data_IF_043588413766
#
_entry.id   IF_043588413766
#
_cell.length_a   1.000
_cell.length_b   1.000
_cell.length_c   1.000
_cell.angle_alpha   90.00
_cell.angle_beta   90.00
_cell.angle_gamma   90.00
#
_symmetry.space_group_name_H-M   'P 1'
#
loop_
_entity.id
_entity.type
_entity.pdbx_description
1 polymer ?
#
# COMPACT_ATOMS: atom_id res chain seq x y z
N UNK A 1 -25.01 -1.06 -6.79
CA UNK A 1 -23.47 -0.39 -7.00
C UNK A 1 -22.61 -1.29 -6.81
N UNK A 2 -21.44 -1.59 -6.99
CA UNK A 2 -20.79 -2.28 -6.89
C UNK A 2 -18.91 -1.68 -6.19
N UNK A 3 -18.75 -1.44 -4.44
CA UNK A 3 -17.85 -1.29 -4.14
C UNK A 3 -15.95 -1.85 -4.75
N UNK A 4 -15.46 -1.23 -5.30
CA UNK A 4 -13.65 -1.98 -5.70
C UNK A 4 -13.18 -1.87 -4.75
N UNK A 5 -12.37 -3.22 -4.84
CA UNK A 5 -11.49 -3.94 -3.64
C UNK A 5 -10.93 -2.97 -2.72
N UNK A 6 -9.75 -1.97 -3.23
CA UNK A 6 -8.81 -1.14 -2.98
C UNK A 6 -9.36 -0.31 -2.38
N UNK A 7 -10.65 0.28 -2.90
CA UNK A 7 -11.85 1.60 -2.24
C UNK A 7 -12.19 0.57 -0.44
N UNK A 8 -12.50 -0.64 -0.58
CA UNK A 8 -12.33 -1.24 0.77
C UNK A 8 -11.67 -1.18 1.67
N UNK A 9 -10.41 -1.64 1.13
CA UNK A 9 -9.01 -1.29 2.16
C UNK A 9 -9.00 -0.09 2.92
N UNK A 10 -9.21 1.42 1.69
CA UNK A 10 -8.80 2.59 2.30
C UNK A 10 -9.70 3.02 3.40
N UNK A 11 -11.02 2.29 2.85
CA UNK A 11 -12.22 2.87 3.95
C UNK A 11 -11.88 2.16 5.56
N UNK A 12 -11.32 0.84 5.25
CA UNK A 12 -11.15 0.36 6.64
C UNK A 12 -9.73 1.04 7.04
N UNK A 13 -8.78 1.25 6.34
CA UNK A 13 -8.05 1.69 6.82
C UNK A 13 -8.10 3.47 7.50
N UNK A 14 -9.04 4.06 7.09
CA UNK A 14 -9.27 5.45 7.66
C UNK A 14 -10.37 5.40 8.80
N UNK A 15 -11.25 4.18 9.10
CA UNK A 15 -12.06 4.19 9.97
C UNK A 15 -10.91 3.63 11.19
N UNK A 16 -9.82 2.94 10.98
CA UNK A 16 -9.06 2.01 11.86
C UNK A 16 -8.34 3.70 12.59
N UNK A 17 -7.40 4.27 11.80
CA UNK A 17 -7.21 5.72 11.93
C UNK A 17 -8.19 6.61 12.59
N UNK A 18 -9.36 6.74 12.68
CA UNK A 18 -10.12 7.50 13.43
C UNK A 18 -10.78 8.24 12.58
N UNK A 19 -10.17 8.66 11.23
CA UNK A 19 -10.58 9.72 10.22
C UNK A 19 -11.96 9.59 9.88
N UNK A 20 -12.51 8.25 9.56
CA UNK A 20 -13.76 7.83 9.04
C UNK A 20 -14.34 7.00 9.84
N UNK A 21 -15.78 7.62 10.10
CA UNK A 21 -17.24 6.87 10.56
C UNK A 21 -17.76 6.05 9.53
N UNK A 22 -17.62 4.20 9.16
CA UNK A 22 -18.23 3.98 8.26
C UNK A 22 -19.52 2.96 8.96
N UNK A 23 -20.59 3.71 7.96
CA UNK A 23 -22.06 2.67 8.41
C UNK A 23 -22.98 1.82 6.92
N UNK A 24 -23.55 1.09 7.11
CA UNK A 24 -23.98 0.06 6.35
C UNK A 24 -25.25 0.71 6.61
N UNK A 25 -25.84 1.53 5.28
CA UNK A 25 -27.49 1.99 5.45
C UNK A 25 -28.21 0.60 4.62
N UNK A 26 -29.48 0.33 5.32
CA UNK A 26 -30.10 -0.93 4.94
C UNK A 26 -31.88 -0.55 5.24
N UNK A 27 -32.23 -1.11 4.47
CA UNK A 27 -33.84 -0.18 4.11
C UNK A 27 -34.63 -1.21 5.17
N UNK A 28 -34.86 -0.84 6.48
CA UNK A 28 -34.68 -1.57 8.06
C UNK A 28 -36.58 -1.57 7.70
N UNK A 29 -37.08 -0.69 7.09
CA UNK A 29 -38.69 -0.90 7.23
C UNK A 29 -39.30 -2.25 6.28
N UNK A 30 -38.53 -2.42 5.21
CA UNK A 30 -38.62 -3.80 4.49
C UNK A 30 -38.22 -5.02 4.99
N UNK A 31 -37.14 -4.55 5.92
CA UNK A 31 -36.57 -5.86 6.32
C UNK A 31 -37.61 -6.20 7.58
N UNK A 32 -37.99 -4.82 8.49
CA UNK A 32 -39.08 -5.78 9.42
C UNK A 32 -40.34 -5.49 9.35
N UNK A 33 -40.67 -5.30 7.78
CA UNK A 33 -42.29 -5.78 7.23
C UNK A 33 -41.89 -7.18 7.31
N UNK A 34 -40.80 -8.17 6.29
CA UNK A 34 -40.53 -9.25 6.23
C UNK A 34 -40.70 -10.26 7.30
N UNK A 35 -39.89 -9.45 8.59
CA UNK A 35 -39.34 -10.22 9.65
C UNK A 35 -40.52 -10.63 10.43
N UNK A 36 -41.63 -9.05 9.95
CA UNK A 36 -42.98 -9.52 10.47
C UNK A 36 -43.96 -10.36 10.18
N UNK A 37 -43.63 -10.59 8.77
CA UNK A 37 -44.66 -11.64 7.91
C UNK A 37 -44.13 -13.27 8.30
N UNK A 38 -42.85 -12.95 8.83
CA UNK A 38 -42.57 -14.87 9.16
C UNK A 38 -42.53 -15.07 10.56
N UNK A 39 -42.78 -13.76 11.70
CA UNK A 39 -42.74 -14.13 12.90
C UNK A 39 -44.13 -14.38 13.64
N UNK A 40 -44.98 -13.56 13.16
CA UNK A 40 -46.59 -13.32 13.07
C UNK A 40 -47.44 -14.15 12.65
N UNK A 41 -48.72 -14.74 13.67
CA UNK A 41 -49.66 -15.41 13.02
C UNK A 41 -50.48 -15.01 12.08
N UNK A 42 -51.19 -15.41 11.07
CA UNK A 42 -52.18 -14.93 10.08
C UNK A 42 -53.12 -14.56 11.06
N UNK A 43 -53.48 -14.65 12.23
CA UNK A 43 -54.91 -14.37 13.62
C UNK A 43 -53.80 -13.62 13.86
N UNK A 44 -54.32 -12.31 14.33
CA UNK A 44 -54.04 -11.34 15.23
C UNK A 44 -54.40 -11.57 16.50
N UNK A 45 -53.75 -11.92 17.67
CA UNK A 45 -54.21 -11.68 18.88
C UNK A 45 -53.39 -10.98 20.46
N UNK A 46 -53.70 -10.96 20.97
CA UNK A 46 -53.25 -9.96 22.10
C UNK A 46 -51.45 -10.44 22.43
N UNK A 47 -51.18 -11.29 21.74
CA UNK A 47 -49.48 -11.96 22.20
C UNK A 47 -48.75 -10.77 21.12
N UNK A 48 -49.30 -10.32 19.65
CA UNK A 48 -48.58 -10.17 18.67
C UNK A 48 -48.22 -8.65 18.60
N UNK A 49 -48.67 -7.74 19.25
CA UNK A 49 -47.38 -6.65 20.05
C UNK A 49 -46.16 -7.23 20.40
N UNK A 50 -46.67 -7.88 21.21
CA UNK A 50 -44.92 -8.52 22.14
C UNK A 50 -43.87 -9.03 21.10
N UNK A 51 -44.66 -9.83 20.52
CA UNK A 51 -43.91 -10.33 19.31
C UNK A 51 -43.44 -9.52 18.35
N UNK A 52 -43.70 -8.88 17.64
CA UNK A 52 -43.86 -7.63 17.15
C UNK A 52 -42.33 -6.43 17.52
N UNK A 53 -42.65 -6.74 18.92
CA UNK A 53 -41.71 -6.13 19.82
C UNK A 53 -40.42 -6.59 19.97
N UNK A 54 -40.64 -7.65 20.11
CA UNK A 54 -39.52 -8.41 20.32
C UNK A 54 -38.61 -8.89 19.05
N UNK A 55 -39.05 -9.02 17.61
CA UNK A 55 -38.42 -8.86 16.37
C UNK A 55 -37.88 -7.75 16.26
N UNK A 56 -38.57 -6.64 16.27
CA UNK A 56 -37.65 -5.28 16.05
C UNK A 56 -36.38 -5.14 17.35
N UNK A 57 -36.59 -5.67 18.24
CA UNK A 57 -35.00 -5.68 19.47
C UNK A 57 -34.39 -6.85 18.63
N UNK A 58 -34.98 -7.40 18.62
CA UNK A 58 -33.77 -8.78 18.09
C UNK A 58 -32.75 -8.39 16.70
N UNK A 59 -33.84 -7.64 15.84
CA UNK A 59 -33.42 -7.04 14.47
C UNK A 59 -32.38 -5.92 14.74
N UNK A 60 -32.64 -5.14 15.90
CA UNK A 60 -31.77 -3.76 16.10
C UNK A 60 -30.24 -4.07 17.10
N UNK A 61 -30.59 -5.12 17.86
CA UNK A 61 -29.34 -5.65 18.54
C UNK A 61 -28.60 -6.98 18.19
N UNK A 62 -29.08 -8.10 17.59
CA UNK A 62 -28.58 -8.98 17.11
C UNK A 62 -28.35 -9.26 15.37
N UNK A 63 -29.25 -8.63 14.92
CA UNK A 63 -29.65 -9.57 13.50
C UNK A 63 -28.89 -8.05 12.65
N UNK A 64 -29.02 -7.14 12.47
CA UNK A 64 -28.41 -6.11 12.08
C UNK A 64 -26.93 -6.04 12.31
N UNK A 65 -26.20 -5.98 13.65
CA UNK A 65 -25.25 -5.76 14.28
C UNK A 65 -24.17 -7.21 13.35
N UNK A 66 -24.64 -8.37 13.70
CA UNK A 66 -24.41 -9.79 12.62
C UNK A 66 -24.28 -9.53 11.64
N UNK A 67 -25.31 -9.39 10.17
CA UNK A 67 -25.00 -8.65 9.14
C UNK A 67 -24.33 -8.46 9.04
N UNK A 68 -24.33 -7.11 9.55
CA UNK A 68 -22.88 -5.92 9.05
C UNK A 68 -21.76 -6.13 9.23
N UNK A 69 -21.51 -6.58 10.37
CA UNK A 69 -20.52 -7.55 10.50
C UNK A 69 -19.58 -8.64 9.38
N UNK A 70 -20.86 -9.64 9.30
CA UNK A 70 -20.38 -10.50 8.13
C UNK A 70 -19.83 -9.82 6.74
N UNK A 71 -20.59 -8.70 6.24
CA UNK A 71 -21.34 -8.23 5.15
C UNK A 71 -19.28 -7.29 5.13
N UNK A 72 -18.68 -6.87 6.40
CA UNK A 72 -17.45 -6.08 5.77
C UNK A 72 -16.69 -7.21 6.21
N UNK A 73 -16.85 -8.29 7.02
CA UNK A 73 -15.63 -9.17 6.70
C UNK A 73 -15.40 -9.48 5.02
N UNK A 74 -16.33 -10.34 4.58
CA UNK A 74 -16.35 -10.96 3.15
C UNK A 74 -15.49 -9.40 1.88
N UNK A 75 -16.23 -8.17 2.27
CA UNK A 75 -15.91 -7.55 1.05
C UNK A 75 -14.28 -7.19 1.99
N UNK A 76 -13.61 -7.16 3.46
CA UNK A 76 -12.43 -6.97 3.24
C UNK A 76 -11.65 -8.41 3.21
N UNK A 77 -11.90 -9.56 3.06
CA UNK A 77 -11.34 -10.50 2.32
C UNK A 77 -10.80 -10.63 1.35
N UNK A 78 -12.16 -9.84 0.36
CA UNK A 78 -11.89 -9.80 -1.24
C UNK A 78 -11.29 -8.62 -1.25
N UNK A 79 -10.91 -7.82 -0.87
CA UNK A 79 -10.07 -6.57 -0.61
C UNK A 79 -8.59 -7.31 -0.16
N UNK A 80 -8.40 -7.93 0.54
CA UNK A 80 -6.99 -8.29 0.57
C UNK A 80 -6.35 -9.25 -0.22
N UNK A 81 -7.37 -10.66 -0.43
CA UNK A 81 -7.50 -11.29 -1.38
C UNK A 81 -6.65 -10.42 -2.92
N UNK A 82 -7.40 -9.45 -3.26
CA UNK A 82 -6.96 -8.65 -4.74
C UNK A 82 -5.82 -8.36 -4.65
N UNK A 83 -5.76 -7.48 -3.31
CA UNK A 83 -4.26 -6.48 -3.07
C UNK A 83 -3.04 -8.14 -3.02
N UNK A 84 -3.09 -9.39 -1.97
CA UNK A 84 -2.03 -10.01 -2.21
C UNK A 84 -1.69 -10.85 -3.78
N UNK A 85 -2.95 -10.77 -4.30
CA UNK A 85 -2.49 -11.01 -5.73
C UNK A 85 -1.58 -9.84 -6.47
N UNK A 86 -1.78 -9.13 -6.17
CA UNK A 86 -1.65 -7.59 -7.28
C UNK A 86 -0.02 -7.99 -6.85
N UNK A 87 0.49 -8.00 -5.19
CA UNK A 87 1.91 -7.82 -4.76
C UNK A 87 2.55 -8.45 -5.33
N UNK A 88 1.59 -9.86 -5.33
CA UNK A 88 2.56 -11.25 -5.73
C UNK A 88 2.83 -11.20 -6.92
N UNK A 89 2.11 -10.67 -8.14
CA UNK A 89 2.48 -10.37 -9.37
C UNK A 89 3.71 -9.51 -9.62
N UNK A 90 3.56 -8.04 -8.71
CA UNK A 90 4.86 -7.13 -8.72
C UNK A 90 6.27 -7.71 -8.28
N UNK A 91 6.08 -8.72 -7.26
CA UNK A 91 7.54 -9.53 -6.69
C UNK A 91 7.91 -10.39 -7.88
N UNK A 92 6.80 -11.04 -8.33
CA UNK A 92 7.45 -11.89 -9.41
C UNK A 92 7.97 -11.37 -10.49
N UNK A 93 7.61 -10.26 -10.69
CA UNK A 93 7.89 -9.18 -12.05
C UNK A 93 9.32 -8.77 -11.87
N UNK A 94 9.40 -8.67 -10.62
CA UNK A 94 10.80 -8.09 -9.96
C UNK A 94 12.13 -9.01 -9.83
N UNK A 95 11.82 -10.34 -9.73
CA UNK A 95 12.37 -11.09 -9.27
C UNK A 95 12.75 -12.07 -10.46
N UNK A 96 11.65 -11.82 -11.77
CA UNK A 96 11.99 -12.68 -13.12
C UNK A 96 13.26 -11.39 -14.07
N UNK A 97 13.29 -10.12 -13.35
CA UNK A 97 14.25 -9.32 -14.18
C UNK A 97 15.47 -10.42 -14.96
N UNK A 98 16.11 -9.66 -15.73
CA UNK A 98 17.08 -10.22 -16.52
C UNK A 98 18.65 -9.95 -15.42
N UNK A 99 19.54 -10.44 -15.07
CA UNK A 99 20.41 -10.18 -14.04
C UNK A 99 21.55 -9.80 -14.93
N UNK A 100 21.90 -8.34 -14.27
CA UNK A 100 23.54 -7.46 -15.32
C UNK A 100 24.39 -8.48 -14.86
N UNK A 101 25.27 -8.99 -15.87
CA UNK A 101 26.30 -9.75 -15.47
C UNK A 101 27.55 -9.49 -16.24
N UNK A 102 28.32 -9.24 -15.48
CA UNK A 102 29.95 -8.85 -16.02
C UNK A 102 30.23 -7.27 -16.19
N UNK A 103 29.51 -6.63 -15.39
CA UNK A 103 29.80 -5.28 -14.63
C UNK A 103 29.79 -4.64 -13.75
N UNK A 104 30.49 -3.51 -13.82
CA UNK A 104 30.35 -3.19 -12.67
C UNK A 104 30.10 -1.91 -12.21
N UNK A 105 29.43 -2.27 -10.70
CA UNK A 105 28.06 -1.21 -10.70
C UNK A 105 28.41 -0.07 -9.51
N UNK A 106 27.88 1.08 -9.89
CA UNK A 106 27.75 1.83 -8.52
C UNK A 106 26.83 2.22 -8.08
N UNK A 107 26.17 1.22 -6.95
CA UNK A 107 24.74 2.01 -6.56
C UNK A 107 24.59 3.20 -5.53
N UNK A 108 23.39 3.86 -6.37
CA UNK A 108 22.82 4.63 -5.57
C UNK A 108 21.54 5.12 -5.09
N UNK A 109 21.36 5.07 -3.45
CA UNK A 109 20.64 5.32 -3.32
C UNK A 109 20.22 6.57 -2.36
N UNK A 110 18.76 7.00 -2.59
CA UNK A 110 18.64 8.68 -2.62
C UNK A 110 18.47 8.55 -1.18
N UNK A 111 18.63 10.36 -1.34
CA UNK A 111 18.29 10.41 0.36
C UNK A 111 18.36 11.95 0.60
N UNK A 112 17.77 12.98 1.40
CA UNK A 112 17.24 14.01 1.33
C UNK A 112 18.17 14.24 3.02
N UNK A 113 17.81 13.81 4.42
CA UNK A 113 18.67 14.68 5.51
C UNK A 113 19.82 13.64 5.51
N UNK A 114 19.98 12.42 5.37
CA UNK A 114 20.92 11.05 5.61
C UNK A 114 21.51 10.97 4.41
N UNK A 115 21.72 12.17 3.57
CA UNK A 115 22.28 11.60 2.16
C UNK A 115 22.04 10.94 1.39
N UNK A 116 22.76 10.89 -0.25
CA UNK A 116 22.51 9.60 -0.58
C UNK A 116 23.47 8.51 -0.37
N UNK A 117 23.76 7.61 -0.53
CA UNK A 117 24.39 6.24 -0.26
C UNK A 117 25.02 5.72 -1.78
N UNK A 118 26.58 5.85 -1.61
CA UNK A 118 26.98 5.53 -2.51
C UNK A 118 27.61 4.54 -2.52
N UNK A 119 27.74 2.87 -3.17
CA UNK A 119 28.58 1.77 -3.22
C UNK A 119 28.77 1.29 -4.70
N UNK A 120 30.19 0.70 -5.09
CA UNK A 120 30.71 0.16 -5.97
C UNK A 120 30.77 -1.06 -5.82
N UNK A 121 30.53 -2.29 -6.41
CA UNK A 121 30.71 -3.80 -6.86
C UNK A 121 30.88 -3.92 -8.20
N UNK A 122 31.60 -4.74 -7.78
CA UNK A 122 32.48 -5.27 -9.19
C UNK A 122 31.90 -6.44 -10.08
N UNK A 123 32.40 -6.91 -10.94
CA UNK A 123 30.92 -7.83 -11.67
C UNK A 123 31.02 -9.71 -11.38
N UNK A 124 31.64 -9.51 -10.22
CA UNK A 124 31.44 -10.89 -9.37
C UNK A 124 30.27 -10.18 -8.29
N UNK A 125 30.12 -9.12 -7.95
CA UNK A 125 28.71 -8.74 -7.01
C UNK A 125 30.04 -8.58 -5.26
N UNK A 126 31.04 -7.88 -5.33
CA UNK A 126 32.26 -8.16 -4.28
C UNK A 126 32.15 -6.56 -4.07
N UNK A 127 32.01 -6.03 -2.99
CA UNK A 127 31.74 -4.70 -2.83
C UNK A 127 33.54 -3.85 -2.65
N UNK A 128 33.49 -3.04 -3.30
CA UNK A 128 34.87 -2.32 -3.51
C UNK A 128 34.95 -0.81 -2.57
N UNK A 129 33.70 -0.32 -2.61
CA UNK A 129 33.90 1.02 -2.36
C UNK A 129 32.24 1.60 -2.04
N UNK A 130 32.45 2.50 -0.74
CA UNK A 130 30.77 3.57 -0.28
C UNK A 130 31.38 4.65 -0.13
N UNK A 131 30.34 5.53 0.05
CA UNK A 131 30.47 6.49 0.48
C UNK A 131 28.69 7.39 0.88
N UNK A 132 29.26 8.44 1.17
CA UNK A 132 28.14 8.95 1.30
C UNK A 132 28.59 10.71 1.12
N UNK A 133 27.36 11.34 0.52
CA UNK A 133 27.07 12.26 -0.46
C UNK A 133 25.88 13.03 -0.08
N UNK A 134 26.09 14.19 -0.60
CA UNK A 134 24.73 15.04 0.37
C UNK A 134 24.18 16.13 -1.47
N UNK A 135 23.76 15.16 -2.34
CA UNK A 135 23.67 16.04 -3.29
C UNK A 135 21.95 16.91 -3.52
N UNK A 136 21.27 16.50 -2.29
CA UNK A 136 19.90 17.15 -2.36
C UNK A 136 19.96 17.62 -0.89
N UNK A 137 18.55 18.15 -0.77
CA UNK A 137 18.05 19.14 0.17
C UNK A 137 18.68 18.23 2.08
N UNK A 138 18.90 18.81 2.81
CA UNK A 138 19.48 20.64 2.95
C UNK A 138 20.82 20.72 2.61
N UNK A 139 21.71 20.02 2.18
CA UNK A 139 23.17 20.65 1.90
C UNK A 139 23.38 21.10 0.85
N UNK A 140 22.55 19.90 -0.21
CA UNK A 140 22.42 20.37 -1.75
C UNK A 140 24.07 21.07 -2.03
N UNK A 141 25.14 20.01 -1.97
CA UNK A 141 26.30 19.63 -1.95
C UNK A 141 26.79 18.79 -3.75
N UNK A 142 26.18 19.50 -4.25
CA UNK A 142 26.31 18.84 -5.69
C UNK A 142 27.59 18.57 -6.78
N UNK A 143 28.54 19.78 -5.98
CA UNK A 143 29.99 19.51 -6.58
C UNK A 143 30.72 18.41 -6.12
N UNK A 144 30.26 18.71 -4.43
CA UNK A 144 31.02 17.27 -3.90
C UNK A 144 31.06 15.61 -4.01
N UNK A 145 29.18 15.77 -4.43
CA UNK A 145 28.85 14.53 -5.48
C UNK A 145 29.53 14.49 -6.59
N UNK A 146 29.08 15.20 -7.38
CA UNK A 146 29.72 14.73 -8.55
C UNK A 146 31.37 14.25 -8.60
N UNK A 147 32.12 15.22 -7.75
CA UNK A 147 33.42 15.19 -8.05
C UNK A 147 33.58 13.49 -7.42
N UNK A 148 33.25 12.82 -6.44
CA UNK A 148 33.15 11.63 -5.51
C UNK A 148 32.66 10.86 -6.43
N UNK A 149 31.71 10.92 -7.16
CA UNK A 149 31.16 10.16 -8.19
C UNK A 149 32.12 9.81 -9.70
N UNK A 150 32.44 11.19 -10.20
CA UNK A 150 33.68 10.65 -11.10
C UNK A 150 34.81 9.91 -10.85
N UNK A 151 35.18 10.29 -9.03
CA UNK A 151 36.32 9.77 -8.60
C UNK A 151 36.02 8.42 -8.68
N UNK A 152 34.64 7.46 -8.67
CA UNK A 152 34.61 6.59 -8.42
C UNK A 152 34.32 5.68 -9.30
N UNK A 153 33.80 6.27 -10.96
CA UNK A 153 33.61 5.83 -11.99
C UNK A 153 35.12 5.77 -12.62
N UNK A 154 36.15 6.66 -12.85
CA UNK A 154 37.21 6.36 -13.16
C UNK A 154 37.88 5.71 -12.19
N UNK A 155 38.22 5.29 -11.29
CA UNK A 155 38.72 4.34 -10.63
C UNK A 155 38.37 2.99 -10.44
N UNK A 156 37.30 2.65 -10.56
CA UNK A 156 36.28 1.36 -10.70
C UNK A 156 36.23 1.05 -12.21
N UNK A 157 36.26 1.56 -13.28
CA UNK A 157 35.65 1.58 -14.57
C UNK A 157 34.38 1.11 -14.24
N UNK A 158 33.80 1.86 -13.92
CA UNK A 158 32.43 1.54 -13.59
C UNK A 158 31.20 1.83 -15.33
N UNK A 159 30.83 0.60 -15.22
CA UNK A 159 30.39 0.68 -15.97
C UNK A 159 28.79 0.85 -15.99
N UNK A 160 28.02 0.85 -15.05
CA UNK A 160 26.65 1.25 -14.85
C UNK A 160 26.40 2.03 -13.58
N UNK A 161 25.51 2.83 -13.66
CA UNK A 161 24.57 3.41 -12.82
C UNK A 161 23.82 2.64 -12.41
N UNK A 162 23.20 2.08 -10.79
CA UNK A 162 21.74 1.90 -10.29
C UNK A 162 21.43 3.06 -9.38
N UNK A 163 20.53 3.57 -10.18
CA UNK A 163 19.80 4.63 -8.93
C UNK A 163 18.34 3.79 -8.51
N UNK A 164 18.09 4.15 -7.05
CA UNK A 164 16.67 3.60 -6.42
C UNK A 164 15.67 4.42 -6.60
N UNK A 165 14.53 4.11 -6.91
CA UNK A 165 13.44 4.63 -6.87
C UNK A 165 12.65 5.32 -6.18
N UNK A 166 13.39 5.73 -4.27
CA UNK A 166 12.89 5.96 -3.61
C UNK A 166 12.68 7.60 -3.38
N UNK A 167 12.54 7.55 -2.23
CA UNK A 167 12.37 9.32 -1.65
C UNK A 167 13.58 9.93 -2.09
N UNK A 168 13.46 11.32 -2.65
CA UNK A 168 15.05 12.18 -3.26
C UNK A 168 15.40 11.36 -5.30
N UNK A 169 14.84 10.56 -5.37
CA UNK A 169 15.14 9.71 -6.86
C UNK A 169 15.12 10.56 -8.18
N UNK A 170 14.13 11.38 -7.98
CA UNK A 170 14.11 12.10 -9.28
C UNK A 170 15.29 13.66 -9.30
N UNK A 171 15.23 14.07 -8.43
CA UNK A 171 16.13 15.15 -7.61
C UNK A 171 17.99 14.20 -8.13
N UNK A 172 18.30 12.98 -7.72
CA UNK A 172 18.87 12.52 -7.91
C UNK A 172 19.57 11.63 -9.16
N UNK A 173 18.67 11.35 -9.75
CA UNK A 173 17.93 11.07 -11.76
C UNK A 173 18.80 12.26 -12.58
N UNK A 174 18.47 13.74 -11.97
CA UNK A 174 19.09 14.65 -12.68
C UNK A 174 19.98 14.89 -12.77
N UNK A 175 20.65 14.95 -11.23
CA UNK A 175 22.30 14.84 -11.31
C UNK A 175 22.92 14.21 -11.68
N UNK A 176 22.42 12.81 -11.77
CA UNK A 176 22.97 11.75 -12.44
C UNK A 176 23.48 12.11 -14.10
N UNK A 177 22.37 12.55 -14.38
CA UNK A 177 22.20 12.39 -15.77
C UNK A 177 23.09 13.71 -16.51
N UNK A 178 23.19 14.96 -15.76
CA UNK A 178 23.94 16.27 -15.77
C UNK A 178 25.50 15.44 -15.62
N UNK A 179 25.52 14.73 -14.82
CA UNK A 179 26.95 14.11 -14.64
C UNK A 179 27.51 13.50 -15.40
N UNK A 180 26.91 12.57 -16.38
CA UNK A 180 26.71 11.87 -17.69
C UNK A 180 27.10 12.52 -19.07
N UNK A 181 26.40 13.83 -18.87
CA UNK A 181 26.23 14.42 -20.53
C UNK A 181 27.60 15.13 -20.47
#
# INVERSE_FOLDING_TARGET
KHIAPHRILAINSGEREEFLSVKIDAPVEEILNKLYVWVLSKEISKTSEYVKRAAEDAYKRLIAPSIEREIRSELTDKGEEQAIKVFASNLHSLLMQPPVKGKVVLGFDPGYRTGCKVAVVDDTGKLLDTATVYSTAPQNDVEGTERKLKEFIDKYDVDIISLGNGTASRESEKIISELLS
#
